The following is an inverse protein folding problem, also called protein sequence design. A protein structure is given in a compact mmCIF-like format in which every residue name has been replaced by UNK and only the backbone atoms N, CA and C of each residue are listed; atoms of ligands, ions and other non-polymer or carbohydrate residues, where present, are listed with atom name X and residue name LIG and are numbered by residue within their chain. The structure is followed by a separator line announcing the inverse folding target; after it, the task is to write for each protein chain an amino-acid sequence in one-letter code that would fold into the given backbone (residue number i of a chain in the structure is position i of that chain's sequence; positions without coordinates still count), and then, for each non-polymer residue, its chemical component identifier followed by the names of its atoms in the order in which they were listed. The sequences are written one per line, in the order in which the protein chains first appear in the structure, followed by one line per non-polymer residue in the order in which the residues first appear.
data_IF_137759748273
#
_entry.id   IF_137759748273
#
_cell.length_a   1.000
_cell.length_b   1.000
_cell.length_c   1.000
_cell.angle_alpha   90.00
_cell.angle_beta   90.00
_cell.angle_gamma   90.00
#
_symmetry.space_group_name_H-M   'P 1'
#
loop_
_entity.id
_entity.type
_entity.pdbx_description
1 polymer ?
#
# COMPACT_ATOMS: atom_id res chain seq x y z
N UNK A 1 54.48 1.00 29.75
CA UNK A 1 53.49 0.02 29.05
C UNK A 1 51.98 0.27 29.10
N UNK A 2 51.04 0.71 28.25
CA UNK A 2 49.28 0.45 28.75
C UNK A 2 48.47 -0.26 28.56
N UNK A 3 47.98 -1.07 29.88
CA UNK A 3 47.15 -2.61 29.42
C UNK A 3 46.25 -2.19 28.02
N UNK A 4 46.65 -3.05 27.76
CA UNK A 4 45.28 -3.67 26.68
C UNK A 4 44.23 -4.52 27.35
N UNK A 5 42.97 -3.37 27.29
CA UNK A 5 41.74 -4.04 27.51
C UNK A 5 40.91 -4.47 26.58
N UNK A 6 40.24 -5.50 26.84
CA UNK A 6 39.42 -5.82 25.77
C UNK A 6 38.07 -6.54 26.27
N UNK A 7 37.21 -7.50 26.03
CA UNK A 7 35.74 -7.53 26.01
C UNK A 7 35.80 -8.54 27.38
N UNK A 8 35.78 -9.25 27.80
CA UNK A 8 35.16 -10.46 28.79
C UNK A 8 34.59 -11.34 27.88
N UNK A 9 34.56 -12.52 28.20
CA UNK A 9 33.53 -13.54 27.09
C UNK A 9 32.14 -13.21 27.61
N UNK A 10 31.84 -13.31 29.25
CA UNK A 10 30.93 -13.13 29.68
C UNK A 10 29.95 -11.64 29.74
N UNK A 11 31.15 -10.46 29.55
CA UNK A 11 30.21 -9.02 28.92
C UNK A 11 29.80 -9.45 27.33
N UNK A 12 30.24 -10.12 27.22
CA UNK A 12 30.38 -10.08 25.05
C UNK A 12 28.62 -10.82 25.18
N UNK A 13 28.59 -11.98 26.64
CA UNK A 13 27.33 -12.58 26.26
C UNK A 13 26.50 -11.93 26.76
N UNK A 14 26.18 -10.97 27.96
CA UNK A 14 25.28 -10.20 28.60
C UNK A 14 24.91 -8.96 27.55
N UNK A 15 25.70 -8.34 26.36
CA UNK A 15 25.59 -7.47 25.33
C UNK A 15 24.52 -8.37 24.24
N UNK A 16 24.81 -9.34 23.69
CA UNK A 16 24.52 -10.18 22.65
C UNK A 16 22.58 -10.12 23.95
N UNK A 17 22.78 -10.60 24.92
CA UNK A 17 21.23 -11.21 25.44
C UNK A 17 20.86 -10.16 25.38
N UNK A 18 21.00 -9.08 25.63
CA UNK A 18 20.47 -7.43 25.86
C UNK A 18 19.58 -6.96 24.29
N UNK A 19 20.96 -7.02 23.49
CA UNK A 19 20.39 -6.98 21.99
C UNK A 19 19.28 -7.70 21.49
N UNK A 20 19.65 -9.36 21.78
CA UNK A 20 18.16 -10.02 21.58
C UNK A 20 16.84 -10.01 21.91
N UNK A 21 16.75 -9.25 23.63
CA UNK A 21 15.75 -9.18 24.42
C UNK A 21 14.86 -7.93 23.55
N UNK A 22 15.50 -6.51 23.00
CA UNK A 22 15.10 -5.55 22.43
C UNK A 22 14.90 -5.92 21.18
N UNK A 23 15.17 -6.58 20.57
CA UNK A 23 14.92 -7.19 18.94
C UNK A 23 13.78 -7.56 18.97
N UNK A 24 13.68 -9.15 19.80
CA UNK A 24 11.93 -9.39 20.40
C UNK A 24 11.06 -8.57 20.42
N UNK A 25 11.07 -7.62 21.10
CA UNK A 25 10.06 -6.42 21.58
C UNK A 25 10.06 -5.77 20.30
N UNK A 26 11.19 -5.47 19.50
CA UNK A 26 10.76 -4.13 18.52
C UNK A 26 10.57 -4.52 17.12
N UNK A 27 10.48 -6.14 16.53
CA UNK A 27 10.84 -6.82 15.28
C UNK A 27 9.08 -6.85 15.03
N UNK A 28 8.17 -7.11 16.09
CA UNK A 28 6.70 -6.96 16.09
C UNK A 28 5.81 -5.84 16.08
N UNK A 29 6.83 -4.62 16.23
CA UNK A 29 5.91 -3.20 16.71
C UNK A 29 6.43 -2.41 14.98
N UNK A 30 7.43 -2.95 14.00
CA UNK A 30 8.17 -2.56 13.37
C UNK A 30 6.93 -2.90 12.36
N UNK A 31 6.77 -4.69 12.06
CA UNK A 31 5.83 -5.01 10.85
C UNK A 31 4.79 -4.82 11.39
N UNK A 32 4.01 -4.16 12.27
CA UNK A 32 2.78 -3.93 12.58
C UNK A 32 2.25 -2.18 12.03
N UNK A 33 3.46 -1.74 12.27
CA UNK A 33 3.67 -0.21 11.33
C UNK A 33 3.82 -0.30 10.59
N UNK A 34 4.64 -0.80 10.00
CA UNK A 34 4.43 -1.01 8.50
C UNK A 34 3.76 -1.56 7.50
N UNK A 35 3.02 -2.43 8.64
CA UNK A 35 1.42 -2.44 7.43
C UNK A 35 0.61 -1.72 7.54
N UNK A 36 0.41 -1.33 8.50
CA UNK A 36 -0.64 0.27 8.88
C UNK A 36 -0.23 1.53 8.07
N UNK A 37 0.90 1.37 7.69
CA UNK A 37 1.51 2.20 6.75
C UNK A 37 0.99 1.80 5.16
N UNK A 38 1.20 0.99 4.69
CA UNK A 38 0.86 0.19 3.60
C UNK A 38 -0.73 0.62 2.94
N UNK A 39 -1.26 0.40 4.13
CA UNK A 39 -2.82 0.26 4.32
C UNK A 39 -2.79 1.59 4.24
N UNK A 40 -2.31 2.54 4.83
CA UNK A 40 -2.83 4.27 4.31
C UNK A 40 -2.31 4.87 3.13
N UNK A 41 -1.48 4.29 2.45
CA UNK A 41 -1.04 4.24 1.06
C UNK A 41 -2.24 3.77 0.24
N UNK A 42 -2.87 2.63 0.32
CA UNK A 42 -3.71 2.05 -0.30
C UNK A 42 -4.70 2.79 -0.19
N UNK A 43 -5.27 3.66 0.76
CA UNK A 43 -6.38 4.30 0.83
C UNK A 43 -6.31 5.27 0.31
N UNK A 44 -5.32 5.92 0.21
CA UNK A 44 -4.98 7.37 -0.63
C UNK A 44 -4.88 7.00 -1.98
N UNK A 45 -4.03 5.71 -2.74
CA UNK A 45 -4.30 5.55 -3.84
C UNK A 45 -5.73 5.58 -4.54
N UNK A 46 -6.47 4.80 -3.67
CA UNK A 46 -7.69 4.73 -4.07
C UNK A 46 -8.85 5.92 -4.29
N UNK A 47 -8.39 6.88 -3.01
CA UNK A 47 -8.98 7.82 -3.17
C UNK A 47 -8.76 8.47 -4.50
N UNK A 48 -7.50 8.76 -5.30
CA UNK A 48 -6.48 9.44 -5.92
C UNK A 48 -7.04 8.93 -7.20
N UNK A 49 -7.63 7.43 -7.48
CA UNK A 49 -7.95 6.91 -8.83
C UNK A 49 -9.58 6.98 -8.59
N UNK A 50 -10.24 7.17 -7.73
CA UNK A 50 -11.48 7.38 -7.50
C UNK A 50 -11.92 8.86 -8.15
N UNK A 51 -10.65 9.42 -7.40
CA UNK A 51 -11.39 11.40 -7.70
C UNK A 51 -11.17 11.53 -9.55
N UNK A 52 -9.44 10.90 -9.41
CA UNK A 52 -9.64 10.83 -11.45
C UNK A 52 -10.59 10.74 -12.25
N UNK A 53 -11.03 9.20 -11.85
CA UNK A 53 -12.57 8.57 -12.53
C UNK A 53 -13.17 9.89 -12.70
N UNK A 54 -13.78 10.74 -11.38
CA UNK A 54 -14.96 11.84 -11.38
C UNK A 54 -14.88 12.47 -12.16
N UNK A 55 -13.27 13.32 -12.08
CA UNK A 55 -12.99 14.49 -12.61
C UNK A 55 -13.14 14.17 -14.22
N UNK A 56 -12.89 12.67 -14.98
CA UNK A 56 -13.21 12.48 -16.30
C UNK A 56 -14.18 12.35 -16.79
N UNK A 57 -15.17 11.86 -15.49
CA UNK A 57 -16.55 12.07 -16.13
C UNK A 57 -17.17 13.64 -15.68
N UNK A 58 -16.64 14.53 -15.44
CA UNK A 58 -17.00 16.04 -15.18
C UNK A 58 -16.61 16.02 -16.68
N UNK A 59 -15.69 16.06 -16.95
CA UNK A 59 -15.08 16.53 -18.50
C UNK A 59 -15.09 16.00 -19.40
N UNK A 60 -15.65 14.79 -19.60
CA UNK A 60 -16.19 14.22 -21.00
C UNK A 60 -17.43 13.56 -21.06
N UNK A 61 -18.09 13.74 -19.92
CA UNK A 61 -19.89 13.16 -19.65
C UNK A 61 -19.31 11.36 -19.76
N UNK A 62 -18.61 10.88 -19.95
CA UNK A 62 -18.64 9.14 -20.13
C UNK A 62 -17.09 9.42 -18.84
N UNK A 63 -17.06 7.54 -18.47
CA UNK A 63 -16.33 7.05 -17.55
C UNK A 63 -14.73 6.65 -18.52
N UNK A 64 -14.20 6.83 -17.90
CA UNK A 64 -12.49 6.47 -18.79
C UNK A 64 -12.89 4.96 -19.31
N UNK A 65 -12.63 4.18 -20.50
CA UNK A 65 -11.86 2.69 -20.88
C UNK A 65 -11.44 2.15 -19.78
N UNK A 66 -10.56 2.70 -19.30
CA UNK A 66 -9.44 1.93 -18.73
C UNK A 66 -8.79 2.93 -17.47
N UNK A 67 -7.76 2.36 -16.31
CA UNK A 67 -7.45 3.35 -15.58
C UNK A 67 -5.87 3.36 -16.30
N UNK A 68 -5.66 2.96 -17.12
CA UNK A 68 -4.74 3.61 -18.31
C UNK A 68 -5.00 4.84 -18.87
N UNK A 69 -6.14 4.98 -19.41
CA UNK A 69 -6.83 6.09 -20.07
C UNK A 69 -6.43 7.51 -19.46
N UNK A 70 -6.64 7.44 -17.63
CA UNK A 70 -6.65 8.28 -16.80
C UNK A 70 -4.90 8.61 -16.63
N UNK A 71 -4.45 7.68 -16.98
CA UNK A 71 -2.82 8.20 -17.51
C UNK A 71 -2.60 9.02 -18.45
N UNK A 72 -2.99 8.47 -19.47
CA UNK A 72 -2.56 9.15 -20.93
C UNK A 72 -3.09 10.11 -21.36
N UNK A 73 -4.62 10.51 -20.71
CA UNK A 73 -5.26 11.78 -20.76
C UNK A 73 -4.51 12.63 -19.47
N UNK A 74 -3.87 12.40 -18.84
CA UNK A 74 -3.20 13.49 -17.66
C UNK A 74 -4.30 13.54 -16.30
N UNK A 75 -5.20 12.81 -16.11
CA UNK A 75 -5.87 13.03 -14.44
C UNK A 75 -5.14 12.32 -13.77
N UNK A 76 -3.96 11.33 -13.70
CA UNK A 76 -2.96 10.91 -13.22
C UNK A 76 -1.97 11.22 -13.86
N UNK A 77 -0.69 11.08 -12.71
CA UNK A 77 0.91 11.33 -13.93
C UNK A 77 1.11 9.68 -14.00
N UNK A 78 0.68 8.24 -13.30
CA UNK A 78 0.54 7.16 -13.72
C UNK A 78 -0.35 6.34 -12.59
N UNK A 79 -0.60 5.04 -13.02
CA UNK A 79 -1.29 4.05 -12.33
C UNK A 79 -0.77 3.73 -11.22
N UNK A 80 -1.32 4.23 -9.76
CA UNK A 80 -0.03 3.96 -8.85
C UNK A 80 -0.17 2.45 -8.49
N UNK A 81 0.92 1.79 -7.61
CA UNK A 81 1.29 0.72 -7.09
C UNK A 81 0.32 0.27 -6.09
N UNK A 82 -0.33 -0.59 -6.26
CA UNK A 82 -0.89 -1.34 -5.27
C UNK A 82 0.03 -1.34 -4.17
N UNK A 83 0.17 -0.64 -2.96
CA UNK A 83 1.14 -1.75 -1.92
C UNK A 83 0.98 -2.62 -1.14
N UNK A 84 -0.22 -2.96 -1.09
CA UNK A 84 -0.38 -4.72 -0.75
C UNK A 84 -0.02 -5.47 -1.92
N UNK A 85 -0.21 -5.76 -2.91
CA UNK A 85 0.17 -6.40 -4.17
C UNK A 85 1.23 -6.14 -4.38
N UNK A 86 2.20 -5.37 -4.42
CA UNK A 86 3.32 -4.46 -4.31
C UNK A 86 3.13 -4.27 -6.68
N UNK A 87 1.57 -4.58 -6.69
CA UNK A 87 1.43 -4.12 -8.32
C UNK A 87 0.57 -2.85 -8.46
N UNK A 88 0.51 -2.76 -10.16
CA UNK A 88 -0.22 -1.81 -10.40
C UNK A 88 -0.89 -2.50 -11.18
N UNK A 89 -1.03 -3.76 -11.99
CA UNK A 89 -1.95 -4.48 -12.84
C UNK A 89 -3.02 -5.27 -12.34
N UNK A 90 -2.97 -5.08 -10.08
CA UNK A 90 -3.67 -5.77 -9.85
C UNK A 90 -5.08 -5.11 -9.64
N UNK A 91 -5.72 -4.69 -10.05
CA UNK A 91 -6.58 -3.15 -9.73
C UNK A 91 -8.14 -3.91 -10.20
N UNK A 92 -8.78 -3.64 -9.56
CA UNK A 92 -10.27 -4.84 -10.20
C UNK A 92 -11.35 -3.45 -10.21
N UNK A 93 -11.33 -3.22 -11.55
CA UNK A 93 -12.25 -2.58 -11.94
C UNK A 93 -13.67 -2.64 -12.60
N UNK A 94 -14.25 -1.69 -11.86
CA UNK A 94 -15.42 -1.98 -12.14
C UNK A 94 -16.24 -1.46 -12.67
N UNK A 95 -16.69 -2.02 -13.86
CA UNK A 95 -18.29 -1.52 -14.95
C UNK A 95 -19.03 -0.52 -14.62
N UNK A 96 -19.63 0.68 -15.22
CA UNK A 96 -20.93 1.11 -15.50
C UNK A 96 -22.07 0.35 -15.57
N UNK A 97 -23.17 0.61 -14.99
CA UNK A 97 -24.75 -0.77 -15.51
C UNK A 97 -24.38 -0.68 -17.22
N UNK A 98 -24.25 1.12 -17.68
CA UNK A 98 -24.66 1.21 -19.01
C UNK A 98 -23.54 1.00 -19.67
N UNK A 99 -22.67 -0.20 -20.70
CA UNK A 99 -21.69 -0.17 -20.88
C UNK A 99 -21.05 1.33 -22.34
N UNK A 100 -22.18 1.80 -22.04
CA UNK A 100 -22.02 3.22 -23.11
C UNK A 100 -21.65 4.24 -22.56
N UNK A 101 -21.56 4.10 -21.36
CA UNK A 101 -21.21 5.16 -20.37
C UNK A 101 -19.54 5.30 -20.14
N UNK A 102 -19.10 4.25 -20.46
CA UNK A 102 -17.44 3.66 -20.57
C UNK A 102 -17.17 2.29 -19.40
N UNK A 103 -15.61 2.28 -19.14
CA UNK A 103 -15.12 0.95 -18.85
C UNK A 103 -15.10 1.21 -17.48
N UNK A 104 -14.88 2.01 -16.87
CA UNK A 104 -14.66 2.30 -15.30
C UNK A 104 -15.03 3.32 -14.44
N UNK A 105 -16.31 3.17 -14.22
CA UNK A 105 -16.75 3.57 -12.97
C UNK A 105 -16.25 3.66 -11.25
N UNK A 106 -15.82 2.69 -11.34
CA UNK A 106 -15.20 2.35 -10.13
C UNK A 106 -13.79 1.77 -9.74
N UNK A 107 -12.92 1.74 -8.74
CA UNK A 107 -11.71 0.74 -8.68
C UNK A 107 -11.84 0.34 -7.25
N UNK A 108 -11.26 -1.21 -7.03
CA UNK A 108 -10.96 -1.76 -5.86
C UNK A 108 -9.86 -2.49 -5.84
N UNK A 109 -9.34 -2.84 -4.76
CA UNK A 109 -7.69 -3.42 -4.45
C UNK A 109 -7.80 -4.83 -5.00
N UNK A 110 -7.12 -5.13 -5.66
CA UNK A 110 -7.24 -6.57 -5.65
C UNK A 110 -6.22 -7.92 -4.14
N UNK A 111 -6.09 -6.96 -3.37
CA UNK A 111 -5.45 -7.72 -2.82
C UNK A 111 -6.26 -8.65 -1.94
N UNK A 112 -5.73 -9.65 -1.45
CA UNK A 112 -6.34 -10.76 -0.24
C UNK A 112 -6.10 -10.34 0.31
N UNK A 113 -7.01 -10.84 1.87
CA UNK A 113 -7.15 -10.71 3.40
C UNK A 113 -7.72 -9.64 3.81
N UNK A 114 -7.29 -9.22 4.45
CA UNK A 114 -7.83 -8.41 5.49
C UNK A 114 -6.61 -7.49 6.27
N UNK A 115 -7.19 -5.96 6.98
CA UNK A 115 -6.45 -4.81 7.28
C UNK A 115 -6.37 -5.55 8.66
N UNK A 116 -5.56 -4.36 9.04
CA UNK A 116 -5.48 -4.34 10.42
C UNK A 116 -6.85 -3.96 11.51
N UNK A 117 -7.38 -3.38 10.61
CA UNK A 117 -9.04 -3.06 11.33
C UNK A 117 -10.02 -4.37 11.44
N UNK A 118 -9.74 -5.20 10.59
CA UNK A 118 -10.45 -6.51 9.92
C UNK A 118 -11.11 -6.15 8.90
N UNK A 119 -11.18 -5.33 8.24
CA UNK A 119 -12.19 -5.01 6.74
C UNK A 119 -11.10 -5.27 5.88
N UNK A 120 -11.96 -6.17 5.53
CA UNK A 120 -11.37 -6.71 3.56
C UNK A 120 -10.80 -5.79 2.85
N UNK A 121 -9.77 -6.10 2.24
CA UNK A 121 -8.91 -5.10 1.08
C UNK A 121 -10.01 -5.09 -0.01
N UNK A 122 -10.53 -5.83 -0.40
CA UNK A 122 -10.90 -6.18 -1.43
C UNK A 122 -12.71 -4.94 -1.62
N UNK A 123 -12.83 -4.87 -0.34
CA UNK A 123 -13.92 -4.19 -0.38
C UNK A 123 -13.63 -2.36 0.07
N UNK A 124 -12.85 -2.17 0.17
CA UNK A 124 -12.37 -0.68 0.72
C UNK A 124 -12.48 0.06 -1.13
#
# INVERSE_FOLDING_TARGET
MRPRSGFTLIELLVVMAIIALLLTLAIPRYFGSLERSKEAVLREDLFQLRDAIGKYYGDKGRYPESLDALASEKYLRKVPVDPITESAATWVVVAPEDPQKGGVVDVKSGAQGKASDGSVYAEW
#
